data_IF_223284986490
#
_entry.id   IF_223284986490
#
_cell.length_a   1.000
_cell.length_b   1.000
_cell.length_c   1.000
_cell.angle_alpha   90.00
_cell.angle_beta   90.00
_cell.angle_gamma   90.00
#
_symmetry.space_group_name_H-M   'P 1'
#
loop_
_entity.id
_entity.type
_entity.pdbx_description
1 polymer ?
#
# COMPACT_ATOMS: atom_id res chain seq x y z
N UNK A 1 37.81 1.88 47.88
CA UNK A 1 36.53 1.80 46.98
C UNK A 1 36.89 1.27 45.90
N UNK A 2 36.89 0.13 45.47
CA UNK A 2 37.66 -0.37 43.71
C UNK A 2 36.33 -0.13 43.17
N UNK A 3 36.84 0.66 41.84
CA UNK A 3 36.13 1.00 40.95
C UNK A 3 35.68 -0.27 40.25
N UNK A 4 34.33 -0.82 40.11
CA UNK A 4 34.12 -1.93 39.21
C UNK A 4 34.38 -1.90 37.84
N UNK A 5 35.64 -2.26 37.12
CA UNK A 5 35.93 -2.37 35.97
C UNK A 5 34.83 -2.90 35.27
N UNK A 6 33.37 -1.99 34.45
CA UNK A 6 32.52 -2.01 33.68
C UNK A 6 33.35 -3.14 32.11
N UNK A 7 33.52 -4.34 32.38
CA UNK A 7 33.87 -4.65 30.86
C UNK A 7 33.19 -3.55 30.14
N UNK A 8 34.69 -2.54 29.43
CA UNK A 8 33.75 -2.40 27.82
C UNK A 8 33.78 -2.73 27.07
N UNK A 9 32.70 -3.49 26.73
CA UNK A 9 33.26 -4.41 25.63
C UNK A 9 33.31 -3.37 24.05
N UNK A 10 34.43 -4.38 23.42
CA UNK A 10 34.99 -3.72 21.68
C UNK A 10 34.09 -3.23 21.26
N UNK A 11 33.72 -1.60 20.54
CA UNK A 11 32.80 -1.55 19.24
C UNK A 11 32.33 -2.11 18.62
N UNK A 12 33.18 -3.08 18.31
CA UNK A 12 33.06 -3.69 17.41
C UNK A 12 32.16 -5.47 17.89
N UNK A 13 32.39 -5.68 18.89
CA UNK A 13 31.46 -6.33 19.31
C UNK A 13 29.78 -6.41 19.61
N UNK A 14 29.66 -5.02 20.33
CA UNK A 14 28.67 -4.02 20.22
C UNK A 14 27.66 -4.23 18.90
N UNK A 15 28.34 -3.76 17.53
CA UNK A 15 28.26 -3.69 16.54
C UNK A 15 27.20 -4.85 16.14
N UNK A 16 28.49 -6.69 16.77
CA UNK A 16 27.96 -7.76 15.80
C UNK A 16 26.56 -8.08 16.75
N UNK A 17 26.59 -7.61 17.86
CA UNK A 17 25.42 -7.59 18.95
C UNK A 17 24.18 -7.02 18.17
N UNK A 18 24.22 -5.47 18.17
CA UNK A 18 23.48 -4.85 17.67
C UNK A 18 22.90 -5.61 15.66
N UNK A 19 23.75 -5.84 15.11
CA UNK A 19 23.49 -6.62 13.78
C UNK A 19 22.29 -7.75 14.13
N UNK A 20 22.74 -8.05 14.85
CA UNK A 20 21.76 -9.59 15.14
C UNK A 20 20.05 -9.01 15.93
N UNK A 21 19.79 -7.77 16.52
CA UNK A 21 18.82 -7.51 16.95
C UNK A 21 17.54 -6.95 15.56
N UNK A 22 17.07 -5.78 15.46
CA UNK A 22 16.17 -5.18 15.07
C UNK A 22 16.43 -3.83 14.37
N UNK A 23 16.19 -3.24 13.56
CA UNK A 23 16.61 -1.77 13.16
C UNK A 23 15.69 -0.62 14.25
N UNK A 24 15.20 -0.91 14.38
CA UNK A 24 14.09 -0.40 15.39
C UNK A 24 15.03 -0.43 17.05
N UNK A 25 15.50 -1.55 17.26
CA UNK A 25 16.45 -1.92 18.35
C UNK A 25 17.89 -1.22 18.29
N UNK A 26 18.28 -1.03 17.03
CA UNK A 26 19.74 -0.98 17.45
C UNK A 26 19.89 0.93 16.83
N UNK A 27 18.46 1.60 16.56
CA UNK A 27 18.34 2.79 16.78
C UNK A 27 17.97 3.33 18.09
N UNK A 28 17.48 2.29 19.35
CA UNK A 28 16.90 2.93 20.20
C UNK A 28 18.45 2.53 21.34
N UNK A 29 18.85 1.62 20.78
CA UNK A 29 20.56 1.31 21.42
C UNK A 29 21.29 2.43 21.47
N UNK A 30 21.17 2.88 20.20
CA UNK A 30 21.94 4.31 19.79
C UNK A 30 21.81 5.68 21.30
N UNK A 31 21.11 5.68 21.87
CA UNK A 31 20.56 6.14 22.65
C UNK A 31 20.96 6.23 24.89
N UNK A 32 21.90 4.76 24.18
CA UNK A 32 22.40 4.27 25.61
C UNK A 32 23.45 4.65 25.73
N UNK A 33 24.35 4.81 25.26
CA UNK A 33 25.75 5.50 25.34
C UNK A 33 26.70 6.29 23.85
N UNK A 34 27.63 6.79 23.90
CA UNK A 34 28.12 7.03 23.18
C UNK A 34 29.04 5.87 22.25
N UNK A 35 29.62 4.96 23.10
CA UNK A 35 29.59 3.57 22.39
C UNK A 35 28.58 2.67 21.49
N UNK A 36 27.79 2.69 21.94
CA UNK A 36 26.40 2.30 21.36
C UNK A 36 25.83 2.85 20.04
N UNK A 37 26.32 4.33 20.01
CA UNK A 37 26.01 5.30 19.50
C UNK A 37 26.52 5.00 18.11
N UNK A 38 27.75 4.97 17.97
CA UNK A 38 28.95 4.59 17.11
C UNK A 38 28.67 3.38 16.67
N UNK A 39 28.28 2.63 17.53
CA UNK A 39 28.09 0.96 16.78
C UNK A 39 27.06 0.56 16.22
N UNK A 40 26.39 1.42 16.54
CA UNK A 40 24.48 1.27 16.11
C UNK A 40 24.86 2.28 14.47
N UNK A 41 25.62 3.11 14.26
CA UNK A 41 26.44 3.70 12.78
C UNK A 41 26.96 2.79 12.21
N UNK A 42 27.66 1.90 12.29
CA UNK A 42 28.29 0.96 12.00
C UNK A 42 27.70 0.26 10.71
N UNK A 43 28.96 0.20 9.32
CA UNK A 43 27.88 -0.28 8.27
C UNK A 43 27.70 -2.12 7.92
N UNK A 44 28.45 -2.58 9.35
CA UNK A 44 28.15 -4.47 9.54
C UNK A 44 26.85 -4.42 9.87
N UNK A 45 26.19 -3.55 10.82
CA UNK A 45 24.83 -3.32 11.67
C UNK A 45 23.79 -3.60 10.76
N UNK A 46 23.94 -2.40 9.96
CA UNK A 46 22.63 -2.14 8.50
C UNK A 46 23.10 -3.14 7.34
N UNK A 47 24.37 -3.44 7.01
CA UNK A 47 24.47 -4.51 5.97
C UNK A 47 23.74 -5.58 6.06
N UNK A 48 23.31 -6.01 7.50
CA UNK A 48 22.62 -6.97 8.19
C UNK A 48 21.32 -6.83 8.22
N UNK A 49 20.81 -5.68 8.34
CA UNK A 49 19.10 -5.56 8.11
C UNK A 49 18.78 -4.82 6.65
N UNK A 50 19.53 -4.67 5.87
CA UNK A 50 19.72 -4.90 4.29
C UNK A 50 19.19 -6.34 3.73
N UNK A 51 17.71 -6.47 2.90
CA UNK A 51 17.63 -7.60 1.95
C UNK A 51 18.52 -8.01 1.31
N UNK A 52 19.43 -9.33 1.32
CA UNK A 52 20.80 -9.61 0.81
C UNK A 52 20.59 -9.24 -0.69
N UNK A 53 19.62 -9.15 -1.29
CA UNK A 53 19.41 -8.68 -2.74
C UNK A 53 19.27 -7.15 -2.98
N UNK A 54 19.47 -6.53 -1.97
CA UNK A 54 19.45 -5.22 -1.94
C UNK A 54 20.54 -3.99 -3.33
N UNK A 55 21.40 -4.96 -3.35
CA UNK A 55 22.45 -4.24 -4.86
C UNK A 55 21.21 -4.78 -5.86
N UNK A 56 20.83 -5.92 -6.27
CA UNK A 56 20.16 -6.19 -7.18
C UNK A 56 18.78 -5.19 -7.62
N UNK A 57 18.06 -5.14 -6.37
CA UNK A 57 17.30 -4.18 -6.72
C UNK A 57 17.73 -2.76 -6.67
N UNK A 58 18.68 -2.16 -6.47
CA UNK A 58 19.52 -0.63 -6.42
C UNK A 58 19.22 -0.63 -8.25
N UNK A 59 20.40 -1.82 -8.76
CA UNK A 59 20.71 -2.16 -10.42
C UNK A 59 19.52 -1.66 -11.10
N UNK A 60 17.97 -2.10 -10.36
CA UNK A 60 16.75 -2.35 -11.30
C UNK A 60 16.36 -0.78 -11.43
N UNK A 61 16.76 0.27 -10.38
CA UNK A 61 16.07 1.21 -10.26
C UNK A 61 15.84 1.60 -11.81
N UNK A 62 14.61 2.57 -11.64
CA UNK A 62 14.05 3.05 -12.89
C UNK A 62 14.19 4.66 -12.78
N UNK A 63 15.18 5.34 -12.08
CA UNK A 63 15.28 6.76 -11.90
C UNK A 63 16.72 6.85 -12.86
N UNK A 64 16.12 8.16 -13.14
CA UNK A 64 17.63 9.26 -14.19
C UNK A 64 18.60 9.10 -13.55
N UNK A 65 18.77 9.58 -12.06
CA UNK A 65 19.91 9.73 -11.14
C UNK A 65 20.13 8.04 -10.25
N UNK A 66 21.38 7.70 -10.44
CA UNK A 66 21.75 6.61 -9.38
C UNK A 66 21.33 6.98 -7.96
N UNK A 67 21.45 5.67 -6.98
CA UNK A 67 21.06 5.79 -5.88
C UNK A 67 22.39 5.99 -5.31
N UNK A 68 22.70 7.42 -4.77
CA UNK A 68 23.58 7.52 -4.07
C UNK A 68 23.43 7.40 -2.20
N UNK A 69 24.53 7.19 -1.85
CA UNK A 69 24.25 7.06 -0.30
C UNK A 69 25.85 7.05 0.51
N UNK A 70 25.82 7.28 1.75
CA UNK A 70 27.58 7.45 2.23
C UNK A 70 27.41 6.65 3.16
N UNK A 71 26.02 5.60 3.49
CA UNK A 71 26.23 4.67 4.40
C UNK A 71 25.43 3.42 4.58
N UNK A 72 25.12 2.58 4.90
CA UNK A 72 24.63 1.47 4.76
C UNK A 72 23.22 1.90 5.56
N UNK A 73 23.05 2.48 6.62
CA UNK A 73 22.29 3.44 7.36
C UNK A 73 21.23 4.51 6.40
N UNK A 74 22.22 5.05 5.43
CA UNK A 74 21.46 5.70 4.66
C UNK A 74 21.06 5.36 3.65
N UNK A 75 21.21 4.27 3.45
CA UNK A 75 20.60 3.47 2.51
C UNK A 75 19.80 2.99 2.87
N UNK A 76 19.45 2.37 3.95
CA UNK A 76 18.53 2.07 4.68
C UNK A 76 16.98 2.53 4.83
N UNK A 77 17.62 3.67 5.60
CA UNK A 77 16.77 5.05 5.83
C UNK A 77 15.80 5.33 4.25
N UNK A 78 16.65 5.78 3.20
CA UNK A 78 16.05 5.93 2.33
C UNK A 78 15.06 4.61 1.28
N UNK A 79 15.57 3.40 1.70
CA UNK A 79 14.38 2.43 0.66
C UNK A 79 13.40 2.56 1.82
N UNK A 80 13.82 3.35 3.27
CA UNK A 80 12.54 3.14 4.04
C UNK A 80 11.37 4.06 3.40
N UNK A 81 11.84 5.45 3.30
CA UNK A 81 10.96 6.75 3.11
C UNK A 81 10.89 6.99 1.63
N UNK A 82 11.76 6.65 0.75
CA UNK A 82 11.81 6.84 -0.51
C UNK A 82 11.42 5.71 -1.67
N UNK A 83 10.67 4.42 -1.85
CA UNK A 83 10.52 3.71 -2.41
C UNK A 83 11.06 3.47 -4.09
N UNK A 84 11.43 2.90 -4.21
CA UNK A 84 12.99 3.21 -5.34
C UNK A 84 11.36 2.08 -6.87
N UNK A 85 11.24 3.29 -7.88
CA UNK A 85 10.69 2.18 -9.04
C UNK A 85 11.32 1.27 -9.48
N UNK A 86 11.27 0.39 -10.03
CA UNK A 86 11.56 -0.76 -10.67
C UNK A 86 10.76 -1.23 -12.03
N UNK A 87 11.27 -1.60 -13.09
CA UNK A 87 10.05 -2.54 -13.92
C UNK A 87 9.15 -1.17 -15.24
N UNK A 88 10.58 -0.34 -15.31
CA UNK A 88 10.18 0.41 -16.10
C UNK A 88 9.05 1.82 -15.39
N UNK A 89 9.24 1.36 -14.24
CA UNK A 89 8.70 2.58 -13.40
C UNK A 89 7.48 2.11 -13.05
N UNK A 90 6.78 1.01 -13.31
CA UNK A 90 5.25 0.30 -13.14
C UNK A 90 5.38 -0.31 -11.93
N UNK A 91 6.66 -0.81 -11.29
CA UNK A 91 6.27 -0.98 -10.04
C UNK A 91 7.35 -0.12 -9.26
N UNK A 92 7.42 -0.49 -7.45
CA UNK A 92 8.14 -0.08 -6.36
C UNK A 92 8.00 -0.87 -5.31
N UNK A 93 9.71 -0.69 -4.91
CA UNK A 93 10.13 -1.82 -4.14
C UNK A 93 10.33 -0.75 -2.86
N UNK A 94 10.34 -0.78 -1.64
CA UNK A 94 10.75 -0.29 -0.37
C UNK A 94 11.71 -1.28 0.74
N UNK A 95 10.90 -0.96 2.08
CA UNK A 95 11.90 -1.64 2.85
C UNK A 95 10.59 -1.09 4.20
N UNK A 96 10.03 -1.85 5.06
CA UNK A 96 9.48 -1.69 6.44
C UNK A 96 10.52 -1.43 7.34
N UNK A 97 10.02 0.04 8.32
CA UNK A 97 11.14 1.01 8.40
C UNK A 97 11.54 0.02 9.78
N UNK A 98 10.44 -1.03 10.57
CA UNK A 98 10.95 -1.43 11.96
C UNK A 98 11.48 -2.62 11.75
N UNK A 99 11.60 -3.42 10.95
CA UNK A 99 12.02 -4.96 10.58
C UNK A 99 12.69 -5.02 9.11
N UNK A 100 13.08 -4.35 8.82
CA UNK A 100 13.90 -4.50 7.30
C UNK A 100 13.19 -4.99 6.08
N UNK A 101 12.26 -5.54 6.41
CA UNK A 101 11.04 -6.78 4.99
C UNK A 101 11.14 -5.80 4.38
N UNK A 102 10.47 -6.25 2.83
CA UNK A 102 10.34 -5.72 1.43
C UNK A 102 8.80 -5.55 2.14
N UNK A 103 8.80 -4.18 1.17
CA UNK A 103 7.11 -3.60 0.66
C UNK A 103 7.16 -3.48 -0.62
N UNK A 104 5.94 -4.22 -1.13
CA UNK A 104 6.64 -3.94 -2.66
C UNK A 104 4.79 -3.31 -3.20
N UNK A 105 4.96 -2.49 -4.12
CA UNK A 105 3.50 -2.07 -5.50
C UNK A 105 3.73 -1.80 -6.48
N UNK A 106 2.57 -2.70 -6.81
CA UNK A 106 2.63 -2.94 -8.46
C UNK A 106 1.53 -1.58 -8.85
N UNK A 107 1.76 -0.88 -9.81
CA UNK A 107 1.36 0.25 -9.66
C UNK A 107 0.24 -0.69 -11.19
N UNK A 108 -1.18 0.87 -11.09
CA UNK A 108 -1.90 0.77 -12.15
C UNK A 108 -2.26 -0.27 -13.12
N UNK A 109 -1.15 0.41 -13.84
CA UNK A 109 -0.66 -0.19 -15.82
C UNK A 109 -0.06 -1.65 -15.15
N UNK A 110 0.58 -2.33 -14.04
CA UNK A 110 0.46 -4.01 -14.51
C UNK A 110 -0.72 -4.57 -13.49
N UNK A 111 -2.09 -3.76 -13.17
CA UNK A 111 -3.08 -4.57 -13.11
C UNK A 111 -3.96 -4.91 -14.17
N UNK A 112 -4.28 -6.17 -14.17
CA UNK A 112 -5.42 -6.16 -15.24
C UNK A 112 -6.85 -5.77 -14.89
N UNK A 113 -7.31 -4.49 -15.28
CA UNK A 113 -8.33 -3.94 -15.38
C UNK A 113 -9.68 -4.20 -16.22
N UNK A 114 -10.64 -4.69 -15.89
CA UNK A 114 -11.58 -5.20 -17.12
C UNK A 114 -12.50 -4.08 -17.67
N UNK A 115 -12.14 -3.88 -18.88
CA UNK A 115 -12.17 -2.52 -20.08
C UNK A 115 -11.17 -1.60 -19.26
N UNK A 116 -9.91 -1.62 -18.97
CA UNK A 116 -8.99 -0.99 -18.69
C UNK A 116 -8.79 0.32 -19.69
N UNK A 117 -8.75 -0.31 -21.10
CA UNK A 117 -8.44 0.01 -22.58
C UNK A 117 -9.55 1.05 -22.95
N UNK A 118 -10.42 0.84 -22.02
CA UNK A 118 -11.82 1.78 -22.67
C UNK A 118 -11.92 3.00 -22.27
N UNK A 119 -11.68 4.34 -23.03
CA UNK A 119 -11.63 5.35 -22.72
C UNK A 119 -13.20 5.97 -21.85
N UNK A 120 -14.17 4.73 -22.07
CA UNK A 120 -15.26 5.18 -21.75
C UNK A 120 -15.61 4.86 -20.32
N UNK A 121 -15.34 4.05 -20.14
CA UNK A 121 -14.99 3.58 -18.50
C UNK A 121 -13.72 4.01 -17.83
N UNK A 122 -12.46 4.07 -18.39
CA UNK A 122 -11.52 4.32 -17.86
C UNK A 122 -10.95 5.34 -18.77
N UNK A 123 -9.93 5.77 -17.46
CA UNK A 123 -8.86 6.83 -18.00
C UNK A 123 -7.84 6.92 -17.27
N UNK A 124 -6.66 7.11 -18.49
CA UNK A 124 -5.18 7.00 -17.67
C UNK A 124 -4.95 8.41 -17.54
N UNK A 125 -4.17 8.92 -16.48
CA UNK A 125 -3.90 9.83 -15.82
C UNK A 125 -2.36 10.29 -15.24
N UNK A 126 -1.92 11.14 -15.40
CA UNK A 126 -0.62 11.35 -14.14
C UNK A 126 -1.13 12.41 -13.70
N UNK A 127 -0.58 12.25 -12.15
CA UNK A 127 -0.94 12.70 -11.09
C UNK A 127 0.40 13.14 -10.19
N UNK A 128 0.82 14.05 -9.87
CA UNK A 128 2.38 14.73 -9.28
C UNK A 128 2.15 13.81 -7.73
N UNK A 129 1.51 13.68 -7.28
CA UNK A 129 1.16 12.92 -6.01
C UNK A 129 1.30 11.59 -6.16
N UNK A 130 0.72 11.23 -7.49
CA UNK A 130 1.13 9.49 -7.56
C UNK A 130 2.80 8.95 -7.37
N UNK A 131 3.16 7.84 -6.82
CA UNK A 131 4.06 7.33 -7.22
C UNK A 131 4.56 6.95 -8.28
N UNK A 132 3.61 6.19 -9.29
CA UNK A 132 3.98 6.09 -10.66
C UNK A 132 3.76 7.27 -11.20
N UNK A 133 4.20 6.76 -12.72
CA UNK A 133 3.61 8.00 -13.98
C UNK A 133 1.79 8.25 -14.29
N UNK A 134 0.76 7.06 -14.45
CA UNK A 134 0.26 6.93 -14.74
C UNK A 134 -0.72 6.13 -13.66
N UNK A 135 -1.79 6.75 -13.52
CA UNK A 135 -2.93 5.42 -12.49
C UNK A 135 -4.73 5.84 -13.27
N UNK A 136 -4.37 5.16 -12.90
CA UNK A 136 -6.56 4.80 -13.37
C UNK A 136 -7.40 5.13 -12.90
N UNK A 137 -8.07 6.17 -13.39
CA UNK A 137 -9.03 6.69 -13.14
C UNK A 137 -10.88 6.20 -13.69
N UNK A 138 -11.48 5.65 -12.20
CA UNK A 138 -12.64 5.05 -13.27
C UNK A 138 -13.89 6.11 -13.47
N UNK A 139 -13.92 6.40 -15.13
CA UNK A 139 -14.75 7.13 -15.31
C UNK A 139 -16.24 6.81 -15.48
N UNK A 140 -16.96 5.55 -15.40
CA UNK A 140 -18.29 5.15 -15.36
C UNK A 140 -18.45 3.61 -15.71
N UNK A 141 -17.87 2.52 -14.76
CA UNK A 141 -18.23 1.07 -14.62
C UNK A 141 -19.51 0.19 -14.35
N UNK A 142 -20.30 -0.19 -14.86
CA UNK A 142 -21.59 -1.26 -13.81
C UNK A 142 -20.79 -2.74 -12.84
N UNK A 143 -19.98 -3.09 -14.25
CA UNK A 143 -18.62 -4.56 -14.02
C UNK A 143 -17.55 -3.61 -13.19
N UNK A 144 -17.16 -3.54 -12.36
CA UNK A 144 -15.53 -3.32 -11.20
C UNK A 144 -15.02 -4.45 -11.08
N UNK A 145 -13.82 -4.37 -11.62
CA UNK A 145 -13.19 -6.01 -11.28
C UNK A 145 -11.43 -5.37 -11.77
N UNK A 146 -10.30 -6.14 -10.68
CA UNK A 146 -8.88 -5.86 -10.79
C UNK A 146 -8.42 -6.50 -10.01
N UNK A 147 -7.49 -7.42 -11.28
CA UNK A 147 -6.63 -7.98 -10.56
C UNK A 147 -5.44 -7.97 -10.54
N UNK A 148 -4.38 -8.17 -9.44
CA UNK A 148 -2.67 -7.82 -9.44
C UNK A 148 -1.88 -9.80 -9.20
N UNK A 149 -0.92 -9.71 -9.99
CA UNK A 149 -0.32 -11.09 -9.70
C UNK A 149 1.35 -10.89 -9.23
N UNK A 150 1.60 -11.43 -8.30
CA UNK A 150 3.26 -11.30 -7.55
C UNK A 150 3.70 -12.65 -7.75
N UNK A 151 5.34 -12.34 -8.03
CA UNK A 151 5.51 -13.76 -7.67
C UNK A 151 6.44 -13.46 -6.46
N UNK A 152 6.07 -14.59 -5.47
CA UNK A 152 6.55 -14.75 -4.00
C UNK A 152 8.16 -14.55 -3.75
N UNK A 153 9.14 -15.06 -4.60
CA UNK A 153 10.36 -15.09 -4.16
C UNK A 153 11.01 -13.83 -4.08
N UNK A 154 10.47 -12.35 -5.13
CA UNK A 154 10.79 -11.34 -4.54
C UNK A 154 10.56 -10.59 -3.41
N UNK A 155 9.58 -11.67 -2.44
CA UNK A 155 9.09 -10.70 -1.28
C UNK A 155 10.19 -11.23 0.08
N UNK A 156 10.31 -10.84 1.02
CA UNK A 156 11.07 -11.11 1.67
C UNK A 156 10.54 -12.87 2.68
N UNK A 157 10.84 -14.04 3.11
CA UNK A 157 10.28 -14.80 3.36
C UNK A 157 9.88 -15.13 4.86
N UNK A 158 9.72 -15.92 5.41
CA UNK A 158 8.92 -16.12 6.80
C UNK A 158 8.12 -14.75 6.76
N UNK A 159 7.45 -14.66 6.28
CA UNK A 159 6.98 -12.79 6.07
C UNK A 159 5.24 -13.44 6.22
N UNK A 160 4.49 -12.77 6.94
CA UNK A 160 3.18 -12.63 6.21
C UNK A 160 3.03 -11.48 5.57
N UNK A 161 2.57 -11.00 4.82
CA UNK A 161 1.82 -10.41 4.09
C UNK A 161 0.69 -9.96 4.11
N UNK A 162 0.31 -8.47 4.05
CA UNK A 162 -0.87 -8.03 3.79
C UNK A 162 -1.23 -7.14 2.41
N UNK A 163 -2.29 -7.51 1.98
CA UNK A 163 -2.23 -6.86 0.75
C UNK A 163 -3.14 -5.92 0.63
N UNK A 164 -3.11 -4.60 0.01
CA UNK A 164 -3.69 -3.43 0.15
C UNK A 164 -4.22 -2.48 -1.28
N UNK A 165 -5.37 -2.49 -1.57
CA UNK A 165 -5.94 -1.85 -2.74
C UNK A 165 -5.26 -0.40 -2.39
N UNK A 166 -4.72 0.96 -3.24
CA UNK A 166 -4.61 1.81 -2.87
C UNK A 166 -5.28 2.75 -3.98
N UNK A 167 -6.00 3.94 -3.80
CA UNK A 167 -6.56 4.73 -4.39
C UNK A 167 -7.31 6.04 -3.68
N UNK A 168 -7.84 6.69 -4.64
CA UNK A 168 -8.37 8.25 -4.03
C UNK A 168 -9.75 8.69 -4.70
N UNK A 169 -10.23 9.24 -4.23
CA UNK A 169 -11.84 9.88 -4.60
C UNK A 169 -11.07 10.99 -5.88
N UNK A 170 -12.06 11.11 -7.02
CA UNK A 170 -12.15 12.44 -7.41
C UNK A 170 -12.46 13.66 -7.02
N UNK A 171 -11.77 14.79 -7.26
CA UNK A 171 -12.13 15.93 -7.21
C UNK A 171 -14.12 16.23 -7.32
N UNK A 172 -14.94 16.17 -6.37
CA UNK A 172 -16.37 15.88 -7.21
C UNK A 172 -17.10 14.44 -6.30
N UNK A 173 -16.15 13.87 -6.01
CA UNK A 173 -16.76 12.86 -5.05
C UNK A 173 -16.63 11.60 -6.20
N UNK A 174 -17.28 10.61 -5.37
CA UNK A 174 -17.47 8.91 -5.72
C UNK A 174 -18.80 8.49 -6.02
N UNK A 175 -19.21 8.21 -6.86
CA UNK A 175 -20.47 7.61 -7.27
C UNK A 175 -20.72 5.94 -6.69
N UNK A 176 -21.92 5.43 -6.30
CA UNK A 176 -22.37 4.12 -6.40
C UNK A 176 -21.28 3.19 -5.78
N UNK A 177 -20.41 3.38 -5.29
CA UNK A 177 -19.40 2.37 -4.14
C UNK A 177 -20.06 2.35 -2.89
N UNK A 178 -21.39 2.75 -2.30
CA UNK A 178 -21.47 2.76 -1.11
C UNK A 178 -22.91 1.37 -1.32
N UNK A 179 -23.47 0.86 -2.57
CA UNK A 179 -24.90 0.48 -2.82
C UNK A 179 -24.58 -1.15 -1.82
N UNK A 180 -22.89 -1.51 -2.56
CA UNK A 180 -22.68 -3.07 -2.44
C UNK A 180 -21.10 -3.31 -1.88
N UNK A 181 -20.76 -3.90 -0.53
CA UNK A 181 -19.75 -4.15 -0.85
C UNK A 181 -18.77 -4.75 -1.79
N UNK A 182 -17.37 -4.47 -2.41
CA UNK A 182 -16.84 -5.36 -3.05
C UNK A 182 -16.54 -6.33 -2.41
N UNK A 183 -16.03 -7.70 -3.09
CA UNK A 183 -15.32 -8.79 -2.81
C UNK A 183 -14.16 -8.23 -3.08
N UNK A 184 -13.27 -8.82 -1.65
CA UNK A 184 -11.68 -8.96 -1.85
C UNK A 184 -11.10 -10.27 -1.68
N UNK A 185 -10.17 -10.75 -2.57
CA UNK A 185 -9.43 -12.16 -2.07
C UNK A 185 -8.05 -11.68 -2.42
N UNK A 186 -7.15 -12.69 -1.29
CA UNK A 186 -5.52 -12.79 -1.89
C UNK A 186 -5.55 -14.49 -1.63
N UNK A 187 -4.56 -14.92 -3.08
CA UNK A 187 -4.71 -16.41 -2.87
C UNK A 187 -3.67 -17.18 -3.62
N UNK A 188 -2.68 -17.91 -3.22
CA UNK A 188 -1.93 -18.49 -4.54
C UNK A 188 -2.13 -19.12 -6.13
N UNK A 189 -1.76 -18.72 -6.56
CA UNK A 189 -2.04 -19.31 -7.85
C UNK A 189 -1.82 -20.68 -8.17
N UNK A 190 -2.96 -21.35 -8.16
CA UNK A 190 -2.73 -23.14 -8.67
C UNK A 190 -2.70 -23.95 -7.05
N UNK A 191 -2.91 -23.14 -6.13
CA UNK A 191 -3.12 -23.72 -4.81
C UNK A 191 -4.73 -24.76 -4.62
N UNK A 192 -4.84 -25.17 -3.53
CA UNK A 192 -6.08 -25.36 -3.13
C UNK A 192 -7.24 -24.62 -3.03
N UNK A 193 -8.15 -24.56 -3.28
CA UNK A 193 -9.36 -23.50 -2.78
C UNK A 193 -9.30 -22.99 -1.59
N UNK A 194 -8.52 -22.03 -1.13
CA UNK A 194 -8.30 -21.37 0.52
C UNK A 194 -7.94 -19.96 0.58
N UNK A 195 -8.03 -19.37 -0.51
CA UNK A 195 -8.01 -17.73 -0.41
C UNK A 195 -9.59 -17.08 0.73
N UNK A 196 -9.43 -16.63 1.40
CA UNK A 196 -10.75 -15.93 2.04
C UNK A 196 -11.16 -14.85 1.00
N UNK A 197 -12.26 -14.76 0.89
CA UNK A 197 -13.33 -13.88 0.57
C UNK A 197 -13.53 -12.71 1.26
N UNK A 198 -13.15 -11.33 1.09
CA UNK A 198 -13.69 -10.35 2.11
C UNK A 198 -15.08 -9.73 1.53
N UNK A 199 -15.89 -9.05 2.08
CA UNK A 199 -16.51 -7.99 2.18
C UNK A 199 -15.88 -6.56 2.58
N UNK A 200 -15.89 -5.57 1.45
CA UNK A 200 -15.33 -4.45 2.00
C UNK A 200 -16.40 -3.60 0.94
N UNK A 201 -16.18 -2.34 1.81
CA UNK A 201 -16.77 -0.89 0.85
C UNK A 201 -15.35 0.26 0.76
N UNK A 202 -16.06 0.63 -1.03
CA UNK A 202 -14.79 1.20 -1.43
C UNK A 202 -15.45 2.68 -1.30
N UNK A 203 -16.44 3.24 -0.41
CA UNK A 203 -17.14 4.10 -0.45
C UNK A 203 -16.29 4.41 0.81
N UNK A 204 -16.43 6.32 1.22
CA UNK A 204 -15.53 6.97 2.72
C UNK A 204 -16.67 6.69 3.83
N UNK A 205 -16.20 6.75 4.61
CA UNK A 205 -17.64 6.90 6.02
C UNK A 205 -18.32 8.55 5.51
N UNK A 206 -19.25 8.18 6.29
CA UNK A 206 -19.91 9.50 6.02
C UNK A 206 -19.65 10.60 6.78
N UNK A 207 -18.61 11.17 7.68
CA UNK A 207 -17.82 11.83 8.17
C UNK A 207 -16.76 12.60 7.11
N UNK A 208 -16.16 11.66 6.26
CA UNK A 208 -15.34 11.98 5.28
C UNK A 208 -16.18 12.14 4.01
N UNK A 209 -17.53 11.84 4.14
CA UNK A 209 -17.75 12.47 2.84
C UNK A 209 -18.60 13.67 2.65
N UNK A 210 -18.63 14.40 3.74
CA UNK A 210 -18.53 16.22 4.18
C UNK A 210 -17.55 16.73 3.37
N UNK A 211 -16.45 16.41 3.34
CA UNK A 211 -15.19 17.00 2.59
C UNK A 211 -14.92 16.88 1.59
N UNK A 212 -15.71 15.82 0.91
CA UNK A 212 -15.55 15.69 -0.52
C UNK A 212 -16.98 16.45 -1.62
N UNK A 213 -18.38 16.61 -0.85
CA UNK A 213 -19.25 16.83 -1.47
C UNK A 213 -19.49 17.94 -1.68
N UNK A 214 -18.50 18.41 -2.80
CA UNK A 214 -18.33 19.87 -3.42
C UNK A 214 -20.41 20.01 -4.04
N UNK A 215 -20.86 20.48 -3.48
CA UNK A 215 -22.38 20.93 -3.86
C UNK A 215 -22.23 21.03 -5.68
N UNK A 216 -22.55 20.65 -6.35
CA UNK A 216 -22.65 21.58 -7.94
C UNK A 216 -23.40 22.37 -7.95
N UNK A 217 -23.29 23.60 -8.07
CA UNK A 217 -24.39 24.93 -8.21
C UNK A 217 -24.88 24.26 -9.26
N UNK A 218 -26.12 24.35 -9.38
CA UNK A 218 -27.23 24.21 -10.45
C UNK A 218 -27.32 25.29 -10.79
N UNK A 219 -26.62 25.86 -11.64
CA UNK A 219 -27.69 26.77 -12.66
C UNK A 219 -29.12 26.72 -13.15
N UNK A 220 -29.80 27.35 -12.66
CA UNK A 220 -31.03 26.83 -12.67
C UNK A 220 -31.33 27.40 -14.02
N UNK A 221 -32.71 26.81 -14.66
CA UNK A 221 -33.60 27.49 -15.28
C UNK A 221 -34.86 26.44 -15.05
N UNK A 222 -35.94 27.24 -14.58
CA UNK A 222 -37.05 26.95 -14.54
C UNK A 222 -37.47 25.55 -14.32
N UNK A 223 -38.78 24.99 -13.23
CA UNK A 223 -39.81 24.70 -13.41
C UNK A 223 -40.21 24.75 -11.92
N UNK A 224 -41.41 25.27 -11.41
CA UNK A 224 -42.50 25.54 -10.52
C UNK A 224 -43.05 23.58 -10.66
N UNK A 225 -42.75 23.30 -9.71
CA UNK A 225 -43.19 22.11 -9.22
C UNK A 225 -43.66 21.57 -7.49
N UNK A 226 -44.73 22.61 -6.80
CA UNK A 226 -44.91 21.56 -5.46
C UNK A 226 -44.70 20.42 -5.14
N UNK A 227 -43.86 19.73 -4.94
CA UNK A 227 -43.64 18.38 -4.18
C UNK A 227 -43.21 18.24 -2.81
N UNK A 228 -44.00 17.85 -2.18
CA UNK A 228 -43.77 17.99 -0.82
C UNK A 228 -42.70 16.07 -0.75
N UNK A 229 -41.81 17.45 -0.03
CA UNK A 229 -40.54 16.20 0.06
C UNK A 229 -41.38 15.50 1.49
N UNK A 230 -41.64 14.03 1.59
CA UNK A 230 -41.87 13.52 2.43
C UNK A 230 -40.53 12.91 3.05
N UNK A 231 -39.59 13.21 4.05
CA UNK A 231 -38.84 12.84 4.84
C UNK A 231 -39.45 11.50 5.25
N UNK A 232 -38.76 10.33 4.05
CA UNK A 232 -38.92 8.82 4.53
C UNK A 232 -37.36 9.18 5.62
N UNK A 233 -37.97 8.20 6.83
CA UNK A 233 -37.22 8.16 8.14
C UNK A 233 -36.21 7.11 7.30
N UNK A 234 -35.10 7.54 7.84
CA UNK A 234 -33.50 6.71 7.21
C UNK A 234 -33.90 5.73 7.91
N UNK A 235 -34.11 4.57 6.99
CA UNK A 235 -33.79 2.84 8.11
C UNK A 235 -32.60 3.08 8.50
N UNK A 236 -32.81 2.91 9.39
CA UNK A 236 -31.53 2.07 9.87
C UNK A 236 -30.59 0.83 9.66
N UNK A 237 -29.93 1.45 8.66
CA UNK A 237 -29.20 0.54 7.97
C UNK A 237 -28.00 0.08 9.13
N UNK A 238 -28.39 -1.50 9.06
CA UNK A 238 -27.49 -2.18 9.56
C UNK A 238 -26.19 -2.03 8.88
N UNK A 239 -25.32 -1.63 10.12
CA UNK A 239 -23.87 -1.47 9.80
C UNK A 239 -23.11 -2.87 9.46
N UNK A 240 -23.38 -2.89 8.27
CA UNK A 240 -22.58 -3.81 7.15
C UNK A 240 -21.47 -4.21 7.85
N UNK A 241 -21.03 -5.24 7.90
CA UNK A 241 -19.82 -6.02 8.78
C UNK A 241 -19.17 -5.77 7.30
N UNK A 242 -18.40 -5.01 6.69
CA UNK A 242 -17.46 -4.48 5.94
C UNK A 242 -16.41 -3.46 6.38
N UNK A 243 -15.36 -4.02 6.09
CA UNK A 243 -13.76 -3.13 6.41
C UNK A 243 -14.16 -1.42 5.13
N UNK A 244 -13.57 -0.41 6.01
CA UNK A 244 -13.97 0.52 5.13
C UNK A 244 -12.51 0.97 4.90
N UNK A 245 -12.00 2.15 3.84
CA UNK A 245 -10.95 2.66 3.61
C UNK A 245 -10.70 3.37 4.60
N UNK A 246 -9.49 3.49 4.81
CA UNK A 246 -8.75 4.18 5.67
C UNK A 246 -7.58 4.91 4.99
N UNK A 247 -7.40 6.30 5.60
CA UNK A 247 -6.56 7.36 5.04
C UNK A 247 -4.77 7.21 5.33
N UNK A 248 -4.42 7.09 4.12
CA UNK A 248 -2.82 6.90 4.52
C UNK A 248 -2.25 8.70 4.23
N UNK A 249 -1.21 8.48 5.37
CA UNK A 249 -0.83 9.92 5.41
C UNK A 249 0.34 10.57 4.43
N UNK A 250 -0.33 10.19 2.97
CA UNK A 250 0.70 10.67 1.76
C UNK A 250 -0.73 10.76 1.11
N UNK A 251 -2.24 11.30 1.63
CA UNK A 251 -3.33 11.99 0.71
C UNK A 251 -3.78 10.25 0.02
N UNK A 252 -3.30 9.50 -0.19
CA UNK A 252 -4.26 8.55 -0.75
C UNK A 252 -5.00 7.33 0.47
N UNK A 253 -5.73 6.98 0.18
CA UNK A 253 -6.64 5.94 0.46
C UNK A 253 -5.85 4.25 0.72
N UNK A 254 -6.18 3.59 1.57
CA UNK A 254 -6.31 2.10 1.23
C UNK A 254 -7.69 1.19 2.17
N UNK A 255 -7.40 0.14 1.10
CA UNK A 255 -8.58 -0.85 1.65
C UNK A 255 -7.40 -2.09 1.83
N UNK A 256 -7.44 -3.07 2.93
CA UNK A 256 -6.82 -4.50 3.32
C UNK A 256 -8.03 -5.23 2.64
N UNK A 257 -7.38 -6.33 1.51
CA UNK A 257 -8.01 -7.03 0.95
C UNK A 257 -7.22 -8.34 0.87
N UNK A 258 -6.57 -8.99 2.23
CA UNK A 258 -6.42 -9.99 2.67
C UNK A 258 -4.56 -10.16 2.95
N UNK A 259 -4.63 -11.31 3.60
CA UNK A 259 -3.08 -11.33 3.38
C UNK A 259 -2.83 -12.98 3.22
N UNK A 260 -1.42 -13.11 3.14
CA UNK A 260 -0.59 -14.63 2.97
C UNK A 260 0.71 -14.93 3.82
N UNK A 261 1.38 -15.71 3.94
CA UNK A 261 1.97 -15.91 4.60
C UNK A 261 3.26 -16.74 3.53
N UNK A 262 4.36 -15.73 3.54
CA UNK A 262 5.44 -16.53 2.33
C UNK A 262 6.66 -17.38 3.28
N UNK A 263 6.29 -18.46 3.21
CA UNK A 263 7.40 -19.26 3.88
C UNK A 263 8.69 -19.45 3.46
N UNK A 264 9.08 -19.30 2.38
CA UNK A 264 10.68 -19.74 1.58
C UNK A 264 10.47 -18.56 0.74
N UNK A 265 9.73 -17.96 0.10
CA UNK A 265 9.50 -17.29 -1.30
C UNK A 265 9.88 -18.11 -2.50
N UNK A 266 9.55 -19.24 -2.32
CA UNK A 266 9.54 -19.79 -4.27
C UNK A 266 8.08 -21.12 -3.55
N UNK A 267 6.96 -20.05 -3.27
CA UNK A 267 5.51 -20.27 -2.98
C UNK A 267 4.93 -20.10 -4.41
N UNK A 268 5.34 -20.25 -5.31
CA UNK A 268 5.08 -19.12 -6.58
C UNK A 268 4.44 -18.18 -6.69
N UNK A 269 3.09 -17.76 -7.20
CA UNK A 269 2.87 -16.67 -7.97
C UNK A 269 0.97 -16.63 -6.64
N UNK A 270 1.21 -14.85 -5.80
CA UNK A 270 -0.08 -14.36 -5.40
C UNK A 270 -0.96 -13.72 -6.40
N UNK A 271 -2.65 -13.85 -6.13
CA UNK A 271 -2.99 -13.15 -7.07
C UNK A 271 -4.17 -12.51 -6.33
N UNK A 272 -4.25 -10.85 -6.17
CA UNK A 272 -5.19 -10.32 -5.54
C UNK A 272 -5.83 -10.09 -6.57
N UNK A 273 -7.56 -9.88 -6.25
CA UNK A 273 -8.70 -9.50 -6.72
C UNK A 273 -9.65 -8.73 -6.37
N UNK A 274 -9.91 -7.76 -6.67
CA UNK A 274 -10.90 -6.88 -5.93
C UNK A 274 -12.35 -6.92 -6.64
N UNK A 275 -13.86 -7.10 -6.41
CA UNK A 275 -14.90 -7.13 -7.65
C UNK A 275 -15.66 -6.59 -7.09
N UNK A 276 -16.82 -5.81 -7.47
CA UNK A 276 -18.22 -5.45 -7.52
C UNK A 276 -19.12 -5.80 -8.68
N UNK A 277 -19.36 -6.70 -8.53
CA UNK A 277 -20.49 -7.22 -10.27
C UNK A 277 -21.33 -7.47 -9.62
N UNK A 278 -22.15 -7.72 -8.79
CA UNK A 278 -23.13 -8.74 -8.64
C UNK A 278 -24.59 -7.23 -8.41
N UNK A 279 -24.11 -6.24 -8.03
CA UNK A 279 -25.27 -5.29 -7.95
C UNK A 279 -25.75 -4.68 -9.04
N UNK A 280 -24.76 -4.59 -10.45
CA UNK A 280 -25.05 -4.16 -11.48
C UNK A 280 -25.01 -2.77 -11.65
N UNK A 281 -24.99 -1.86 -10.85
CA UNK A 281 -24.88 -0.33 -10.65
C UNK A 281 -24.01 0.20 -10.84
N UNK A 282 -23.77 1.93 -11.77
CA UNK A 282 -23.13 2.34 -12.22
C UNK A 282 -22.59 2.81 -10.77
N UNK A 283 -20.47 2.71 -11.35
CA UNK A 283 -19.66 3.49 -10.42
C UNK A 283 -19.01 4.20 -11.11
N UNK A 284 -18.17 5.11 -10.04
CA UNK A 284 -17.45 6.46 -10.70
C UNK A 284 -16.80 6.95 -9.64
N UNK A 285 -15.62 8.01 -10.12
CA UNK A 285 -14.93 8.35 -9.42
C UNK A 285 -13.63 7.89 -8.20
N UNK A 286 -13.34 6.87 -8.52
CA UNK A 286 -12.14 6.27 -8.03
C UNK A 286 -10.69 6.64 -9.18
N UNK A 287 -10.07 7.14 -8.60
CA UNK A 287 -8.43 6.69 -8.88
C UNK A 287 -7.53 5.63 -8.42
N UNK A 288 -7.29 4.58 -8.89
CA UNK A 288 -6.30 3.37 -8.66
C UNK A 288 -4.93 3.77 -8.78
N UNK A 289 -4.39 4.07 -7.83
CA UNK A 289 -2.63 4.15 -7.59
C UNK A 289 -1.87 2.56 -7.97
N UNK A 290 -2.51 1.64 -6.90
CA UNK A 290 -2.21 0.24 -7.36
C UNK A 290 -2.23 -0.65 -6.32
N UNK A 291 -1.77 -1.79 -6.24
CA UNK A 291 -1.66 -2.69 -4.91
C UNK A 291 -0.74 -3.10 -4.32
N UNK A 292 -0.78 -2.45 -3.01
CA UNK A 292 0.60 -2.63 -2.30
C UNK A 292 0.72 -3.73 -1.13
N UNK A 293 1.82 -4.72 -1.05
CA UNK A 293 2.20 -5.67 -0.04
C UNK A 293 2.84 -5.12 1.12
N UNK A 294 2.85 -5.16 2.13
CA UNK A 294 3.35 -4.79 3.09
C UNK A 294 3.40 -6.13 4.48
N UNK A 295 4.77 -5.91 4.77
CA UNK A 295 4.53 -7.04 5.85
C UNK A 295 3.68 -6.40 6.79
N UNK A 296 2.92 -7.70 7.72
CA UNK A 296 2.60 -7.09 9.06
C UNK A 296 3.36 -7.60 10.22
#
# INVERSE_FOLDING_TARGET
>A
MEKGSTMDLPEGCISNILSLTSPADACRSSLVSSIFRWASESDIVWEKFLPSDYKDIISRSFSPSPVVFSSKKELYSRLCNNPILIDEGNKSIGLEKWNGKKCYMIGAKELSIVWGDTPAYWRWRSLPESRFSEVAELVNVCWFEIHGKMETRILSPKTTYAAYLVFKFVEGGAYGLDFHPAEVSVRFVGGEVGGETRAVYLSPNDSQRRQYQIVPRRIGIFSHSRGHILRLPSSTSREGEGQRPKERGDGWMEVEMGEFFNERGEDGEVEMSVKEVKGGHWKSGLVIQGIELRPR
#
